data_IF_540641616140
#
_entry.id   IF_540641616140
#
_cell.length_a   1.000
_cell.length_b   1.000
_cell.length_c   1.000
_cell.angle_alpha   90.00
_cell.angle_beta   90.00
_cell.angle_gamma   90.00
#
_symmetry.space_group_name_H-M   'P 1'
#
loop_
_entity.id
_entity.type
_entity.pdbx_description
1 polymer ?
#
# COMPACT_ATOMS: atom_id res chain seq x y z
N UNK A 1 8.33 18.31 5.63
CA UNK A 1 6.75 18.11 5.41
C UNK A 1 6.81 16.71 5.86
N UNK A 2 5.50 16.58 7.03
CA UNK A 2 5.70 15.69 7.76
C UNK A 2 4.42 14.53 6.80
N UNK A 3 4.05 13.60 7.17
CA UNK A 3 3.67 12.45 5.76
C UNK A 3 2.21 12.17 6.93
N UNK A 4 0.91 12.80 6.63
CA UNK A 4 -0.28 12.43 7.48
C UNK A 4 -1.44 11.27 6.63
N UNK A 5 -1.68 11.08 7.23
CA UNK A 5 -3.13 9.93 7.27
C UNK A 5 -2.37 8.16 7.70
N UNK A 6 -1.26 8.04 8.07
CA UNK A 6 -0.69 7.02 8.31
C UNK A 6 -1.39 6.71 9.83
N UNK A 7 -1.81 7.90 10.62
CA UNK A 7 -2.35 7.60 12.21
C UNK A 7 -3.98 7.01 11.99
N UNK A 8 -4.35 7.43 10.82
CA UNK A 8 -5.76 7.18 10.10
C UNK A 8 -6.34 5.50 11.00
N UNK A 9 -7.18 5.17 12.08
CA UNK A 9 -7.31 3.55 12.82
C UNK A 9 -7.55 3.20 11.13
N UNK A 10 -8.21 3.62 10.02
CA UNK A 10 -8.42 2.56 8.88
C UNK A 10 -7.04 2.07 8.62
N UNK A 11 -6.08 2.96 8.72
CA UNK A 11 -4.83 2.55 8.33
C UNK A 11 -4.37 1.66 9.18
N UNK A 12 -4.39 1.53 10.18
CA UNK A 12 -3.99 0.77 11.93
C UNK A 12 -4.54 -0.85 11.62
N UNK A 13 -6.06 -0.50 11.35
CA UNK A 13 -6.37 -1.69 11.23
C UNK A 13 -5.91 -2.51 10.47
N UNK A 14 -6.20 -2.28 9.28
CA UNK A 14 -5.13 -2.97 7.91
C UNK A 14 -4.21 -3.44 8.30
N UNK A 15 -3.55 -3.03 8.90
CA UNK A 15 -2.15 -3.05 9.12
C UNK A 15 -1.75 -4.39 10.29
N UNK A 16 -2.92 -4.03 11.34
CA UNK A 16 -3.08 -5.17 12.36
C UNK A 16 -3.77 -6.58 11.76
N UNK A 17 -4.78 -6.00 10.92
CA UNK A 17 -5.15 -7.51 9.64
C UNK A 17 -4.29 -7.97 9.11
N UNK A 18 -3.60 -7.56 8.22
CA UNK A 18 -2.27 -7.86 7.72
C UNK A 18 -1.55 -8.67 8.32
N UNK A 19 -0.67 -8.70 9.55
CA UNK A 19 -0.11 -9.27 10.34
C UNK A 19 -0.61 -10.25 10.74
N UNK A 20 -1.52 -10.26 10.94
CA UNK A 20 -2.21 -11.84 11.66
C UNK A 20 -2.73 -12.89 11.01
N UNK A 21 -3.55 -12.64 9.38
CA UNK A 21 -3.41 -13.08 8.27
C UNK A 21 -2.17 -14.08 7.65
N UNK A 22 -2.14 -14.97 7.40
CA UNK A 22 -1.12 -15.78 6.57
C UNK A 22 -1.33 -15.42 4.92
N UNK A 23 -0.42 -14.64 4.51
CA UNK A 23 -0.70 -13.71 2.87
C UNK A 23 -1.67 -12.82 3.08
N UNK A 24 -1.55 -11.64 4.38
CA UNK A 24 -2.13 -10.29 4.81
C UNK A 24 -1.84 -9.12 3.76
N UNK A 25 -2.22 -8.73 3.57
CA UNK A 25 -1.45 -7.27 2.75
C UNK A 25 -2.56 -6.18 2.82
N UNK A 26 -2.08 -5.02 2.63
CA UNK A 26 -2.17 -3.62 2.60
C UNK A 26 -1.84 -2.73 1.77
N UNK A 27 -2.45 -2.04 1.01
CA UNK A 27 -2.01 -1.13 -0.10
C UNK A 27 -1.99 0.76 0.40
N UNK A 28 -1.32 1.41 0.20
CA UNK A 28 -1.75 3.12 0.69
C UNK A 28 -1.46 3.52 -0.77
N UNK A 29 -2.71 4.61 -1.00
CA UNK A 29 -2.35 5.59 -2.07
C UNK A 29 -2.51 6.91 -1.34
N UNK A 30 -1.81 7.57 -2.56
CA UNK A 30 -1.81 9.33 -1.95
C UNK A 30 -3.16 9.89 -2.60
N UNK A 31 -3.93 10.41 -1.77
CA UNK A 31 -4.85 11.32 -2.07
C UNK A 31 -4.56 12.71 -2.24
N UNK A 32 -3.15 13.43 -1.39
CA UNK A 32 -2.54 15.00 -1.82
C UNK A 32 -0.73 14.59 -1.77
N UNK A 33 -0.58 15.80 -1.73
CA UNK A 33 1.14 16.04 -1.88
C UNK A 33 1.86 14.83 -0.49
N UNK A 34 0.88 15.39 0.61
CA UNK A 34 1.74 14.70 1.83
C UNK A 34 0.90 14.17 2.85
N UNK A 35 -0.59 13.40 2.32
CA UNK A 35 -1.48 12.70 2.92
C UNK A 35 -1.50 11.28 2.07
N UNK A 36 -1.28 9.82 2.89
CA UNK A 36 -1.72 8.37 2.39
C UNK A 36 -3.46 8.22 3.10
N UNK A 37 -3.48 7.35 2.24
CA UNK A 37 -5.22 6.83 3.02
C UNK A 37 -5.05 4.79 2.78
N UNK A 38 -5.70 3.94 3.00
CA UNK A 38 -6.05 2.94 2.68
C UNK A 38 -6.25 2.56 1.60
N UNK A 39 -5.79 2.60 0.67
CA UNK A 39 -5.98 1.96 -1.02
C UNK A 39 -7.09 0.58 -1.21
N UNK A 40 -6.39 -0.69 -0.58
CA UNK A 40 -7.35 -2.00 -0.76
C UNK A 40 -6.56 -2.48 0.60
N UNK A 41 -6.71 -3.82 1.13
CA UNK A 41 -6.03 -4.60 1.93
C UNK A 41 -7.01 -6.18 1.31
N UNK A 42 -6.48 -7.21 1.49
CA UNK A 42 -6.34 -8.53 1.83
C UNK A 42 -5.63 -9.58 2.43
N UNK A 43 -5.94 -11.09 2.23
CA UNK A 43 -5.27 -11.91 3.04
C UNK A 43 -4.67 -13.19 1.92
N UNK A 44 -4.58 -12.46 0.53
CA UNK A 44 -4.59 -13.98 -0.76
C UNK A 44 -3.48 -13.87 -1.02
N UNK A 45 -2.58 -13.04 -0.29
CA UNK A 45 -1.13 -12.79 -0.20
C UNK A 45 -0.91 -12.08 -2.07
N UNK A 46 0.84 -12.34 -2.94
CA UNK A 46 1.20 -11.76 -3.56
C UNK A 46 -0.05 -11.53 -4.83
N UNK A 47 -1.38 -12.71 -5.42
CA UNK A 47 -1.51 -12.73 -6.65
C UNK A 47 -2.51 -11.65 -6.40
N UNK A 48 -3.43 -11.40 -5.34
CA UNK A 48 -4.19 -10.79 -5.03
C UNK A 48 -3.83 -9.14 -4.98
N UNK A 49 -2.80 -9.06 -4.38
CA UNK A 49 -2.10 -8.21 -4.42
C UNK A 49 -1.73 -7.59 -5.66
N UNK A 50 -0.92 -7.91 -6.83
CA UNK A 50 -0.60 -7.82 -7.87
C UNK A 50 -1.98 -7.49 -8.22
N UNK A 51 -3.59 -8.23 -8.41
CA UNK A 51 -4.46 -7.50 -8.74
C UNK A 51 -4.74 -6.32 -8.59
N UNK A 52 -4.60 -6.16 -7.33
CA UNK A 52 -5.07 -4.75 -6.80
C UNK A 52 -4.09 -3.51 -7.59
N UNK A 53 -2.79 -3.88 -7.61
CA UNK A 53 -2.01 -2.92 -8.01
C UNK A 53 -2.35 -2.64 -9.80
N UNK A 54 -2.55 -4.00 -10.30
CA UNK A 54 -3.07 -4.24 -12.04
C UNK A 54 -4.30 -2.86 -12.44
N UNK A 55 -5.23 -3.00 -10.93
CA UNK A 55 -6.44 -2.38 -11.48
C UNK A 55 -5.92 -0.71 -11.06
N UNK A 56 -5.16 -0.54 -10.64
CA UNK A 56 -5.10 0.42 -10.36
C UNK A 56 -4.44 1.80 -11.34
N UNK A 57 -5.36 2.82 -11.96
CA UNK A 57 -5.16 3.73 -13.15
C UNK A 57 -4.41 4.99 -12.76
N UNK A 58 -4.07 5.30 -11.66
CA UNK A 58 -3.77 6.28 -11.29
C UNK A 58 -2.02 6.30 -11.83
N UNK A 59 -1.02 7.76 -11.72
CA UNK A 59 0.05 7.74 -12.00
C UNK A 59 0.85 8.24 -10.81
N UNK A 60 0.44 8.19 -9.79
CA UNK A 60 0.98 8.47 -8.35
C UNK A 60 1.39 6.51 -7.68
N UNK A 61 2.53 6.51 -7.00
CA UNK A 61 2.85 5.62 -6.23
C UNK A 61 2.21 5.01 -5.15
N UNK A 62 2.12 3.72 -5.31
CA UNK A 62 2.01 3.12 -3.67
C UNK A 62 2.64 2.94 -3.23
N UNK A 63 2.49 2.66 -1.92
CA UNK A 63 3.46 1.94 -0.83
C UNK A 63 2.29 0.79 -0.28
N UNK A 64 3.24 -0.04 0.13
CA UNK A 64 2.31 -1.17 0.93
C UNK A 64 2.87 -1.81 1.80
N UNK A 65 2.51 -3.16 2.24
CA UNK A 65 2.97 -3.81 3.02
C UNK A 65 2.43 -5.40 2.91
N UNK A 66 2.94 -6.62 3.02
CA UNK A 66 2.70 -7.85 2.73
C UNK A 66 3.52 -8.90 3.64
N UNK A 67 2.91 -9.82 4.11
CA UNK A 67 3.00 -10.87 5.21
C UNK A 67 3.45 -12.18 4.47
N UNK A 68 4.65 -11.94 3.82
CA UNK A 68 5.00 -12.94 3.06
C UNK A 68 6.12 -14.55 3.71
N UNK A 69 4.84 -15.60 3.92
CA UNK A 69 5.06 -16.09 4.51
C UNK A 69 6.29 -15.56 5.91
N UNK A 70 7.09 -15.94 6.55
CA UNK A 70 7.41 -15.34 8.06
C UNK A 70 8.20 -13.88 7.90
N UNK A 71 8.16 -13.44 6.41
CA UNK A 71 9.12 -11.99 6.58
C UNK A 71 7.88 -10.92 5.89
N UNK A 72 8.00 -9.97 6.71
CA UNK A 72 7.20 -8.35 6.67
C UNK A 72 8.00 -8.04 5.52
N UNK A 73 7.10 -7.86 4.53
CA UNK A 73 7.79 -7.41 2.99
C UNK A 73 7.02 -5.46 2.99
N UNK A 74 7.91 -4.95 2.71
CA UNK A 74 7.65 -3.19 2.53
C UNK A 74 7.48 -3.35 1.04
N UNK A 75 6.47 -2.80 0.28
CA UNK A 75 6.02 -2.77 -1.08
C UNK A 75 6.29 -1.98 -1.63
N UNK A 76 6.62 -1.02 -2.78
CA UNK A 76 6.98 0.11 -3.16
C UNK A 76 6.25 -0.17 -5.20
N UNK A 77 5.41 0.58 -5.65
CA UNK A 77 5.39 0.52 -7.02
C UNK A 77 5.18 1.57 -7.55
N UNK A 78 5.74 2.05 -8.51
CA UNK A 78 6.27 3.79 -9.03
C UNK A 78 5.37 2.80 -10.56
N UNK A 79 3.71 3.55 -11.08
CA UNK A 79 3.63 3.44 -12.37
C UNK A 79 4.40 4.44 -13.61
N UNK A 80 3.81 3.46 -14.67
CA UNK A 80 4.60 4.68 -15.39
C UNK A 80 3.96 5.71 -15.79
N UNK A 81 4.74 6.95 -16.05
CA UNK A 81 4.38 8.21 -16.10
C UNK A 81 4.52 8.84 -14.93
N UNK A 82 5.06 8.02 -13.63
CA UNK A 82 5.05 8.81 -12.54
C UNK A 82 6.33 10.27 -12.67
N UNK A 83 5.65 11.66 -11.94
CA UNK A 83 6.37 12.55 -12.29
C UNK A 83 7.54 12.71 -11.68
N UNK A 84 8.60 12.62 -12.67
CA UNK A 84 10.23 13.00 -11.96
C UNK A 84 10.35 13.72 -11.44
N UNK A 85 9.65 15.21 -10.75
CA UNK A 85 9.98 15.94 -10.07
C UNK A 85 10.12 16.18 -8.95
N UNK A 86 10.11 14.54 -8.14
CA UNK A 86 10.19 14.07 -6.85
C UNK A 86 12.12 13.82 -6.56
N UNK A 87 12.92 14.27 -7.09
CA UNK A 87 13.98 14.40 -6.87
C UNK A 87 14.64 15.08 -5.73
#
# INVERSE_FOLDING_TARGET
>A
MSLNGLEDPIVAEAYQSALTDAGGWLLLRYVSRDELTLLDRGAGGVPELRNAIDGYEDTAPLYGFLQYRRRKVVISYMPQGLSRLVQ
#
